data_IF_401171573592
#
_entry.id   IF_401171573592
#
_cell.length_a   1.000
_cell.length_b   1.000
_cell.length_c   1.000
_cell.angle_alpha   90.00
_cell.angle_beta   90.00
_cell.angle_gamma   90.00
#
_symmetry.space_group_name_H-M   'P 1'
#
loop_
_entity.id
_entity.type
_entity.pdbx_description
1 polymer ?
#
# COMPACT_ATOMS: atom_id res chain seq x y z
N UNK A 1 -12.32 -4.33 11.70
CA UNK A 1 -11.43 -4.05 10.55
C UNK A 1 -10.69 -5.77 10.53
N UNK A 2 -9.81 -6.27 11.22
CA UNK A 2 -9.44 -7.11 10.41
C UNK A 2 -10.09 -8.40 10.55
N UNK A 3 -10.86 -8.87 11.40
CA UNK A 3 -11.99 -9.56 10.68
C UNK A 3 -12.63 -9.83 9.28
N UNK A 4 -12.75 -8.37 8.82
CA UNK A 4 -13.08 -8.20 7.17
C UNK A 4 -12.74 -8.26 6.17
N UNK A 5 -10.97 -7.97 6.80
CA UNK A 5 -9.87 -8.09 5.95
C UNK A 5 -10.02 -9.98 5.83
N UNK A 6 -9.35 -10.34 6.88
CA UNK A 6 -9.81 -11.48 6.71
C UNK A 6 -10.72 -12.58 6.28
N UNK A 7 -11.68 -12.05 6.21
CA UNK A 7 -13.15 -12.70 5.87
C UNK A 7 -12.75 -12.13 3.95
N UNK A 8 -12.83 -10.93 3.25
CA UNK A 8 -12.20 -11.02 2.22
C UNK A 8 -11.22 -11.28 1.28
N UNK A 9 -10.60 -11.60 2.38
CA UNK A 9 -9.25 -13.01 1.59
C UNK A 9 -9.89 -14.41 1.42
N UNK A 10 -10.43 -15.00 2.46
CA UNK A 10 -11.06 -16.02 2.30
C UNK A 10 -12.26 -16.24 1.29
N UNK A 11 -13.05 -15.12 0.83
CA UNK A 11 -14.15 -15.29 0.55
C UNK A 11 -13.77 -15.45 -1.01
N UNK A 12 -12.25 -14.71 -1.73
CA UNK A 12 -11.53 -14.67 -2.58
C UNK A 12 -11.33 -16.23 -3.14
N UNK A 13 -10.19 -16.25 -2.21
CA UNK A 13 -9.73 -17.58 -2.04
C UNK A 13 -10.57 -19.30 -2.48
N UNK A 14 -12.07 -19.01 -2.26
CA UNK A 14 -13.33 -20.40 -2.42
C UNK A 14 -13.76 -19.96 -3.48
N UNK A 15 -13.50 -19.09 -4.74
CA UNK A 15 -14.33 -19.54 -5.89
C UNK A 15 -14.26 -20.12 -6.54
N UNK A 16 -14.82 -21.61 -6.75
CA UNK A 16 -14.43 -22.99 -7.35
C UNK A 16 -14.50 -22.52 -8.90
N UNK A 17 -13.61 -22.37 -10.18
CA UNK A 17 -13.68 -22.26 -11.21
C UNK A 17 -12.78 -21.85 -12.17
N UNK A 18 -12.00 -20.99 -11.69
CA UNK A 18 -10.93 -20.39 -12.54
C UNK A 18 -9.37 -21.16 -12.54
N UNK A 19 -10.02 -21.95 -13.82
CA UNK A 19 -8.29 -22.00 -14.52
C UNK A 19 -7.81 -21.29 -15.34
N UNK A 20 -7.06 -20.37 -14.55
CA UNK A 20 -5.73 -19.84 -14.93
C UNK A 20 -4.67 -20.02 -14.27
N UNK A 21 -3.59 -20.72 -14.84
CA UNK A 21 -2.31 -20.38 -14.19
C UNK A 21 -1.47 -19.43 -14.22
N UNK A 22 -1.86 -18.61 -13.24
CA UNK A 22 -1.15 -17.42 -12.95
C UNK A 22 -0.98 -17.07 -11.83
N UNK A 23 -0.11 -17.08 -10.97
CA UNK A 23 0.02 -16.78 -9.79
C UNK A 23 1.01 -16.01 -9.35
N UNK A 24 1.04 -14.85 -10.54
CA UNK A 24 2.25 -13.94 -10.38
C UNK A 24 1.93 -12.90 -10.21
N UNK A 25 0.50 -12.24 -10.37
CA UNK A 25 0.16 -10.73 -10.25
C UNK A 25 -1.20 -10.62 -10.03
N UNK A 26 -1.91 -10.93 -9.00
CA UNK A 26 -2.63 -10.59 -8.27
C UNK A 26 -2.10 -9.01 -6.99
N UNK A 27 -2.23 -8.26 -8.16
CA UNK A 27 -1.03 -6.72 -8.01
C UNK A 27 -2.15 -6.02 -7.46
N UNK A 28 -2.40 -5.72 -6.06
CA UNK A 28 -2.97 -5.36 -5.23
C UNK A 28 -1.52 -4.27 -4.62
N UNK A 29 -1.39 -3.15 -3.96
CA UNK A 29 -0.20 -2.91 -3.33
C UNK A 29 -0.38 -1.19 -3.03
N UNK A 30 0.50 -0.96 -2.53
CA UNK A 30 0.60 0.50 -1.92
C UNK A 30 2.24 1.31 -2.53
N UNK A 31 2.16 2.35 -2.76
CA UNK A 31 3.78 2.94 -3.21
C UNK A 31 3.57 4.48 -2.76
N UNK A 32 4.80 4.89 -1.78
CA UNK A 32 4.84 6.13 -0.97
C UNK A 32 5.87 6.63 -2.06
N UNK A 33 5.54 7.61 -2.42
CA UNK A 33 6.68 8.38 -3.15
C UNK A 33 6.78 9.79 -2.48
N UNK A 34 8.22 9.98 -1.75
CA UNK A 34 8.68 10.82 -0.89
C UNK A 34 9.80 12.09 -1.12
N UNK A 35 10.43 11.77 -2.74
CA UNK A 35 11.37 12.62 -3.37
C UNK A 35 10.97 13.98 -4.28
N UNK A 36 9.33 13.56 -4.56
CA UNK A 36 8.88 15.13 -4.38
C UNK A 36 7.60 15.53 -4.30
N UNK A 37 7.96 16.93 -3.17
CA UNK A 37 7.16 17.58 -3.13
C UNK A 37 5.99 18.15 -4.64
N UNK A 38 4.85 17.96 -4.17
CA UNK A 38 4.34 17.22 -3.52
C UNK A 38 4.30 15.61 -3.52
N UNK A 39 4.41 15.17 -1.77
CA UNK A 39 4.34 13.43 -1.49
C UNK A 39 2.96 12.77 -2.33
N UNK A 40 3.40 11.68 -2.73
CA UNK A 40 2.14 10.88 -3.36
C UNK A 40 2.24 9.27 -2.65
N UNK A 41 1.00 9.07 -2.04
CA UNK A 41 0.77 7.85 -1.91
C UNK A 41 -0.05 7.14 -3.29
N UNK A 42 0.24 6.21 -3.84
CA UNK A 42 -0.59 5.74 -4.83
C UNK A 42 -1.14 4.02 -4.14
N UNK A 43 -2.72 4.07 -4.24
CA UNK A 43 -3.28 2.44 -3.98
C UNK A 43 -3.48 1.94 -5.49
N UNK A 44 -3.05 0.50 -5.78
CA UNK A 44 -3.36 0.23 -7.07
C UNK A 44 -3.94 -1.51 -6.52
N UNK A 45 -4.82 -1.33 -7.16
CA UNK A 45 -5.17 -2.95 -7.93
C UNK A 45 -5.56 -2.90 -9.12
N UNK A 46 -5.00 -4.27 -9.51
CA UNK A 46 -5.01 -4.92 -10.54
C UNK A 46 -5.53 -6.06 -10.77
N UNK A 47 -6.54 -6.22 -11.78
CA UNK A 47 -7.36 -7.05 -12.00
C UNK A 47 -8.63 -7.01 -11.91
N UNK A 48 -9.55 -7.72 -12.78
CA UNK A 48 -10.84 -7.58 -12.93
C UNK A 48 -11.53 -8.67 -13.97
N UNK A 49 -12.76 -9.58 -13.16
CA UNK A 49 -12.74 -10.67 -13.85
C UNK A 49 -13.30 -10.60 -15.44
N UNK A 50 -12.95 -11.29 -16.40
CA UNK A 50 -13.12 -11.49 -17.58
C UNK A 50 -13.59 -9.99 -17.75
N UNK A 51 -12.47 -9.07 -17.88
CA UNK A 51 -12.37 -7.66 -18.15
C UNK A 51 -13.30 -6.75 -17.92
N UNK A 52 -13.96 -6.79 -16.83
CA UNK A 52 -15.13 -6.09 -15.90
C UNK A 52 -14.15 -5.49 -14.31
N UNK A 53 -13.69 -4.48 -14.33
CA UNK A 53 -13.10 -3.85 -13.11
C UNK A 53 -14.37 -3.35 -11.92
N UNK A 54 -15.13 -3.45 -12.14
CA UNK A 54 -16.12 -3.19 -11.20
C UNK A 54 -16.47 -3.68 -9.85
N UNK A 55 -16.54 -4.76 -9.89
CA UNK A 55 -16.47 -5.38 -8.72
C UNK A 55 -14.95 -4.88 -7.60
N UNK A 56 -14.01 -4.86 -8.65
CA UNK A 56 -12.35 -5.08 -8.12
C UNK A 56 -12.50 -3.05 -7.49
N UNK A 57 -12.64 -2.17 -8.48
CA UNK A 57 -12.87 -1.02 -8.22
C UNK A 57 -14.16 -0.73 -7.13
N UNK A 58 -15.14 -0.96 -6.74
CA UNK A 58 -15.92 -0.92 -5.85
C UNK A 58 -15.49 -1.37 -4.77
N UNK A 59 -14.95 -2.47 -4.47
CA UNK A 59 -13.72 -2.87 -3.77
C UNK A 59 -12.76 -1.85 -2.96
N UNK A 60 -11.98 -2.15 -3.93
CA UNK A 60 -11.12 -0.68 -3.67
C UNK A 60 -11.42 0.74 -2.86
N UNK A 61 -12.40 1.15 -3.65
CA UNK A 61 -12.98 2.02 -3.27
C UNK A 61 -13.71 2.27 -1.84
N UNK A 62 -14.28 1.02 -1.13
CA UNK A 62 -15.19 1.19 -0.11
C UNK A 62 -13.73 0.57 0.85
N UNK A 63 -12.75 0.23 0.68
CA UNK A 63 -11.50 0.15 1.42
C UNK A 63 -10.65 1.14 1.58
N UNK A 64 -10.81 1.72 0.96
CA UNK A 64 -10.45 3.55 1.01
C UNK A 64 -11.06 4.47 1.79
N UNK A 65 -12.38 4.76 1.59
CA UNK A 65 -13.41 5.29 2.03
C UNK A 65 -13.17 5.24 3.69
N UNK A 66 -13.22 3.71 3.95
CA UNK A 66 -13.20 3.01 5.32
C UNK A 66 -11.88 3.41 6.15
N UNK A 67 -10.98 3.60 5.37
CA UNK A 67 -9.31 3.37 5.99
C UNK A 67 -9.24 5.12 5.75
N UNK A 68 -10.00 6.31 5.08
CA UNK A 68 -9.91 7.54 5.12
C UNK A 68 -11.23 7.94 6.45
N UNK A 69 -11.66 7.83 6.86
CA UNK A 69 -13.03 7.99 7.82
C UNK A 69 -13.25 7.34 9.10
N UNK A 70 -12.84 5.82 9.23
CA UNK A 70 -12.98 5.07 10.52
C UNK A 70 -11.53 5.20 11.28
N UNK A 71 -11.62 5.31 12.44
CA UNK A 71 -10.49 4.84 13.49
C UNK A 71 -9.98 3.52 13.56
N UNK A 72 -8.95 4.02 12.97
CA UNK A 72 -8.05 2.11 13.52
C UNK A 72 -8.30 1.35 15.23
N UNK A 73 -8.94 0.36 15.28
CA UNK A 73 -8.74 -0.35 16.20
C UNK A 73 -7.89 -1.36 16.42
N UNK A 74 -7.59 -1.22 17.33
CA UNK A 74 -6.45 -2.69 17.61
C UNK A 74 -5.21 -2.36 17.67
N UNK A 75 -4.17 -3.02 18.33
CA UNK A 75 -2.97 -3.02 18.29
C UNK A 75 -1.93 -2.98 16.66
N UNK A 76 -1.51 -1.51 16.28
CA UNK A 76 -0.18 -1.88 15.01
C UNK A 76 1.07 -2.47 15.28
N UNK A 77 1.11 -3.42 16.14
CA UNK A 77 2.33 -3.40 16.71
C UNK A 77 3.04 -4.69 15.72
N UNK A 78 2.15 -5.58 15.29
CA UNK A 78 2.16 -6.74 13.83
C UNK A 78 2.70 -5.46 12.87
N UNK A 79 2.22 -4.32 12.36
CA UNK A 79 2.40 -3.46 11.36
C UNK A 79 4.17 -2.66 11.13
N UNK A 80 3.89 -2.49 12.90
CA UNK A 80 5.42 -1.78 12.95
C UNK A 80 6.63 -3.07 12.85
N UNK A 81 5.89 -4.01 13.37
CA UNK A 81 7.70 -5.31 13.57
C UNK A 81 7.64 -5.35 11.93
N UNK A 82 6.76 -5.33 11.15
CA UNK A 82 7.05 -5.51 9.66
C UNK A 82 7.39 -4.92 9.10
N UNK A 83 7.58 -3.26 9.11
CA UNK A 83 8.33 -2.42 8.54
C UNK A 83 9.10 -1.85 9.07
N UNK A 84 9.74 -2.24 10.09
CA UNK A 84 11.08 -2.19 10.67
C UNK A 84 11.46 -3.42 9.91
N UNK A 85 10.85 -4.39 10.01
CA UNK A 85 11.68 -5.83 9.32
C UNK A 85 12.20 -5.53 7.88
N UNK A 86 11.06 -5.31 7.09
CA UNK A 86 11.05 -4.93 5.83
C UNK A 86 12.70 -3.11 5.42
N UNK A 87 12.21 -2.81 5.87
CA UNK A 87 13.44 -1.63 6.27
C UNK A 87 14.91 -2.10 6.43
N UNK A 88 14.98 -2.80 7.66
CA UNK A 88 16.39 -4.00 7.71
C UNK A 88 17.06 -4.16 6.86
N UNK A 89 15.84 -4.87 5.76
CA UNK A 89 15.87 -5.89 4.77
C UNK A 89 16.70 -5.08 3.80
N UNK A 90 15.90 -4.28 3.27
CA UNK A 90 16.44 -3.06 2.49
C UNK A 90 17.47 -2.17 2.74
N UNK A 91 17.58 -2.19 3.50
CA UNK A 91 19.07 -1.32 4.31
C UNK A 91 20.14 -2.50 4.50
N UNK A 92 19.72 -3.67 3.71
CA UNK A 92 21.13 -5.14 4.36
C UNK A 92 21.97 -4.80 3.30
N UNK A 93 22.02 -4.24 2.06
CA UNK A 93 23.03 -4.07 1.04
C UNK A 93 23.91 -2.53 1.38
N UNK A 94 24.81 -3.06 0.47
CA UNK A 94 25.84 -1.26 0.66
C UNK A 94 24.98 -0.54 -0.58
N UNK A 95 24.34 -1.27 -1.70
CA UNK A 95 23.98 -0.17 -2.88
C UNK A 95 22.57 0.97 -2.05
N UNK A 96 21.66 -0.06 -1.45
CA UNK A 96 20.61 0.78 -0.67
C UNK A 96 20.83 1.45 0.13
N UNK A 97 22.16 1.29 1.24
CA UNK A 97 22.67 1.90 2.09
C UNK A 97 23.25 3.66 1.85
N UNK A 98 24.05 2.97 0.60
CA UNK A 98 24.82 4.47 -0.02
C UNK A 98 23.51 5.53 -0.81
N UNK A 99 22.70 4.60 -1.37
CA UNK A 99 21.19 5.63 -1.82
C UNK A 99 20.53 6.34 -0.84
N UNK A 100 20.05 5.23 0.46
CA UNK A 100 19.55 6.05 1.69
C UNK A 100 20.20 7.18 2.16
N UNK A 101 21.53 7.20 2.15
CA UNK A 101 22.62 7.86 2.55
C UNK A 101 22.50 9.40 2.12
N UNK A 102 22.18 9.44 0.85
CA UNK A 102 22.26 9.91 -0.34
C UNK A 102 20.90 10.98 -0.03
N UNK A 103 19.62 10.15 0.22
CA UNK A 103 18.42 10.94 0.53
C UNK A 103 18.60 11.44 1.50
N UNK A 104 19.00 11.07 2.85
CA UNK A 104 18.72 11.40 4.13
C UNK A 104 19.82 12.61 4.45
N UNK A 105 20.89 12.72 3.44
CA UNK A 105 22.16 13.75 3.45
C UNK A 105 21.31 15.16 2.92
N UNK A 106 20.45 14.74 2.69
CA UNK A 106 19.52 16.65 2.07
C UNK A 106 18.21 16.77 2.98
N UNK A 107 18.43 16.14 3.92
CA UNK A 107 17.19 16.39 5.05
C UNK A 107 18.06 16.83 6.41
N UNK A 108 19.62 16.99 6.50
CA UNK A 108 20.41 17.63 6.92
C UNK A 108 20.75 16.44 8.38
N UNK A 109 19.87 15.21 7.74
CA UNK A 109 19.88 14.45 8.90
C UNK A 109 21.22 13.87 9.26
N UNK A 110 21.32 13.59 10.82
CA UNK A 110 22.56 12.43 11.13
C UNK A 110 22.75 11.33 10.00
N UNK A 111 23.97 10.95 10.12
CA UNK A 111 24.65 10.44 9.97
C UNK A 111 24.08 8.55 9.64
N UNK A 112 23.64 8.71 11.40
CA UNK A 112 22.83 7.69 11.84
C UNK A 112 21.09 7.60 11.23
N UNK A 113 20.85 7.28 9.81
CA UNK A 113 19.86 7.83 9.28
C UNK A 113 18.48 6.46 9.86
N UNK A 114 19.56 5.13 9.98
CA UNK A 114 18.95 3.76 10.28
C UNK A 114 18.44 4.05 11.76
N UNK A 115 19.40 4.36 12.39
CA UNK A 115 18.50 4.48 13.81
C UNK A 115 17.63 5.04 14.07
N UNK A 116 17.55 6.44 13.08
CA UNK A 116 16.56 7.40 12.99
C UNK A 116 15.06 6.79 12.42
N UNK A 117 15.01 6.11 11.54
CA UNK A 117 13.71 5.66 10.91
C UNK A 117 13.16 4.30 11.40
N UNK A 118 14.19 3.74 12.84
CA UNK A 118 13.59 2.86 12.93
C UNK A 118 12.89 3.24 14.44
N UNK A 119 13.42 4.30 15.38
CA UNK A 119 12.88 4.95 16.23
C UNK A 119 11.80 5.47 15.61
N UNK A 120 11.67 6.48 14.17
CA UNK A 120 10.41 6.58 14.23
C UNK A 120 9.23 5.98 14.04
N UNK A 121 9.46 4.52 13.34
CA UNK A 121 8.82 3.56 13.06
C UNK A 121 8.15 3.12 14.40
N UNK A 122 9.05 2.67 15.58
CA UNK A 122 8.40 2.11 16.89
C UNK A 122 7.67 3.92 17.64
N UNK A 123 8.22 4.72 17.74
CA UNK A 123 7.47 5.86 17.91
C UNK A 123 5.79 6.38 17.48
N UNK A 124 5.73 5.46 16.18
CA UNK A 124 4.82 5.93 15.22
C UNK A 124 3.32 4.50 16.11
N UNK A 125 1.80 5.90 16.32
CA UNK A 125 0.90 5.55 17.00
C UNK A 125 -0.33 5.78 16.03
N UNK A 126 -1.32 4.75 16.88
CA UNK A 126 -2.68 4.46 15.84
C UNK A 126 -3.08 6.36 15.12
N UNK A 127 -3.21 6.80 16.11
CA UNK A 127 -3.83 8.16 15.56
C UNK A 127 -2.92 8.87 14.33
N UNK A 128 -1.29 8.88 14.54
CA UNK A 128 -0.69 9.18 13.40
C UNK A 128 -1.09 8.40 12.39
N UNK A 129 -1.30 7.00 12.42
CA UNK A 129 -1.64 6.28 10.67
C UNK A 129 -3.04 7.00 10.69
N UNK A 130 -3.80 7.19 11.41
CA UNK A 130 -5.22 7.45 11.33
C UNK A 130 -5.17 8.93 10.70
N UNK A 131 -4.41 9.85 10.71
CA UNK A 131 -3.65 11.33 10.39
C UNK A 131 -3.80 11.09 9.01
N UNK A 132 -2.71 10.36 8.98
CA UNK A 132 -1.85 9.97 7.28
C UNK A 132 -3.16 9.58 6.04
N UNK A 133 -4.16 8.43 7.38
CA UNK A 133 -4.80 8.08 5.90
C UNK A 133 -5.25 9.17 5.95
N UNK A 134 -6.58 9.89 6.59
CA UNK A 134 -7.12 11.05 6.36
C UNK A 134 -6.86 12.16 5.25
N UNK A 135 -5.20 12.03 5.21
CA UNK A 135 -4.66 13.20 4.95
C UNK A 135 -4.36 12.54 3.38
N UNK A 136 -4.14 11.45 3.05
CA UNK A 136 -3.55 11.04 1.90
C UNK A 136 -5.08 10.27 1.32
N UNK A 137 -6.22 9.89 2.02
CA UNK A 137 -7.20 8.91 0.99
C UNK A 137 -8.48 9.58 1.47
N UNK A 138 -8.76 11.21 2.00
CA UNK A 138 -9.73 11.29 2.40
C UNK A 138 -10.20 12.05 1.17
N UNK A 139 -9.36 12.46 -0.06
CA UNK A 139 -9.66 12.90 -1.16
C UNK A 139 -8.99 12.61 -2.08
N UNK A 140 -8.91 11.11 -2.93
CA UNK A 140 -8.01 10.66 -4.04
C UNK A 140 -8.61 10.91 -5.27
N UNK A 141 -7.08 10.96 -5.80
CA UNK A 141 -7.31 10.91 -7.24
C UNK A 141 -7.58 9.12 -7.83
N UNK A 142 -8.57 9.43 -8.88
CA UNK A 142 -9.01 7.78 -9.02
C UNK A 142 -8.71 8.10 -10.71
N UNK A 143 -7.97 6.83 -10.85
CA UNK A 143 -7.28 6.26 -12.24
C UNK A 143 -7.76 4.99 -12.45
N UNK A 144 -8.54 4.79 -13.83
CA UNK A 144 -9.47 3.64 -14.28
C UNK A 144 -8.45 3.42 -15.29
N UNK A 145 -7.18 2.57 -15.77
CA UNK A 145 -6.93 2.28 -16.82
C UNK A 145 -7.89 0.60 -17.41
N UNK A 146 -7.91 1.02 -18.81
CA UNK A 146 -8.24 -0.40 -19.22
C UNK A 146 -7.56 -0.92 -20.73
N UNK A 147 -7.80 -2.05 -20.98
CA UNK A 147 -7.03 -2.53 -22.31
C UNK A 147 -7.75 -1.61 -22.77
N UNK A 148 -6.52 -1.65 -24.17
CA UNK A 148 -7.76 -0.67 -25.22
C UNK A 148 -8.39 -1.81 -25.84
N UNK A 149 -9.44 -1.58 -26.30
CA UNK A 149 -10.22 -2.02 -27.30
C UNK A 149 -9.59 -2.95 -28.50
N UNK A 150 -9.56 -4.53 -28.50
CA UNK A 150 -10.09 -5.14 -29.26
C UNK A 150 -11.53 -4.28 -30.01
N UNK A 151 -11.85 -4.11 -31.32
CA UNK A 151 -13.37 -3.54 -31.31
C UNK A 151 -14.65 -4.39 -30.80
N UNK A 152 -15.05 -3.63 -30.42
CA UNK A 152 -16.66 -4.35 -30.21
C UNK A 152 -17.83 -4.29 -31.22
N UNK A 153 -17.21 -5.47 -32.37
CA UNK A 153 -17.80 -5.56 -33.35
C UNK A 153 -17.39 -6.81 -33.49
N UNK A 154 -18.24 -7.86 -33.03
CA UNK A 154 -18.25 -9.52 -33.51
C UNK A 154 -19.27 -9.97 -32.49
#
# INVERSE_FOLDING_TARGET
LAAFVRRTLSDIAQVPGVVTPTFASRSVGAVYAYDRAPSTLVLYVNGGLIGNPSRAFATALSVVNVLAATRLQGSIEEFKAEAAGDFANDAATLETRAWLAAVFSRESASPDFINRALAAISATTPDDVQRVARTYLGNPTIALVLPRGTNLQD
#
